data_IF_580430738596
#
_entry.id   IF_580430738596
#
_cell.length_a   1.000
_cell.length_b   1.000
_cell.length_c   1.000
_cell.angle_alpha   90.00
_cell.angle_beta   90.00
_cell.angle_gamma   90.00
#
_symmetry.space_group_name_H-M   'P 1'
#
loop_
_entity.id
_entity.type
_entity.pdbx_description
1 polymer ?
#
# COMPACT_ATOMS: atom_id res chain seq x y z
N UNK A 1 4.24 -7.46 -4.52
CA UNK A 1 3.09 -6.99 -4.61
C UNK A 1 2.07 -6.31 -3.69
N UNK A 2 1.33 -7.22 -2.21
CA UNK A 2 1.03 -6.47 -1.68
C UNK A 2 0.94 -4.85 -0.71
N UNK A 3 2.58 -4.75 -0.80
CA UNK A 3 2.79 -3.79 -0.01
C UNK A 3 2.89 -2.57 -0.81
N UNK A 4 3.35 -2.78 -2.02
CA UNK A 4 3.07 -1.53 -3.63
C UNK A 4 1.69 -1.34 -3.67
N UNK A 5 0.78 -2.47 -4.14
CA UNK A 5 -0.37 -1.95 -3.66
C UNK A 5 -1.23 -1.41 -2.88
N UNK A 6 -0.60 -0.78 -1.62
CA UNK A 6 -0.80 -0.32 -0.64
C UNK A 6 0.15 0.84 -0.10
N UNK A 7 1.32 1.32 -1.09
CA UNK A 7 2.12 2.15 -0.84
C UNK A 7 1.71 3.80 -1.08
N UNK A 8 1.74 4.59 -0.75
CA UNK A 8 0.86 6.12 -0.50
C UNK A 8 1.42 7.40 -0.28
N UNK A 9 2.65 6.75 0.08
CA UNK A 9 3.76 7.99 0.41
C UNK A 9 4.76 8.08 0.14
N UNK A 10 5.82 8.84 0.38
CA UNK A 10 7.61 8.33 -0.20
C UNK A 10 7.93 7.87 1.20
N UNK A 11 7.67 7.90 2.34
CA UNK A 11 7.91 6.74 3.61
C UNK A 11 7.72 5.49 3.05
N UNK A 12 6.50 5.37 2.87
CA UNK A 12 6.26 4.01 1.75
C UNK A 12 6.74 3.47 0.74
N UNK A 13 7.06 4.09 -0.30
CA UNK A 13 8.43 3.70 -0.99
C UNK A 13 9.50 3.64 -0.21
N UNK A 14 10.18 4.26 0.69
CA UNK A 14 11.63 3.63 1.34
C UNK A 14 11.15 2.30 1.75
N UNK A 15 10.20 2.44 2.75
CA UNK A 15 9.95 1.14 3.22
C UNK A 15 9.88 -0.12 2.39
N UNK A 16 9.56 0.11 0.99
CA UNK A 16 9.04 -0.87 0.19
C UNK A 16 10.34 -1.18 -0.54
N UNK A 17 11.39 -0.27 -0.32
CA UNK A 17 12.69 -0.55 -1.06
C UNK A 17 13.76 -1.09 -0.53
N UNK A 18 14.11 -0.92 0.62
CA UNK A 18 15.20 -1.14 1.57
C UNK A 18 14.89 -2.19 1.86
N UNK A 19 16.59 -3.31 1.34
CA UNK A 19 16.44 -4.43 1.45
C UNK A 19 15.35 -5.17 1.28
N UNK A 20 14.79 -5.28 -0.08
CA UNK A 20 13.40 -6.09 -0.48
C UNK A 20 13.94 -7.36 -1.44
N UNK A 21 13.45 -8.10 -0.94
CA UNK A 21 13.60 -9.56 -1.67
C UNK A 21 13.27 -9.41 -3.59
N UNK A 22 12.50 -8.71 -3.56
CA UNK A 22 11.33 -8.43 -4.80
C UNK A 22 11.93 -6.94 -5.47
N UNK A 23 13.17 -6.66 -5.72
CA UNK A 23 13.63 -5.10 -6.19
C UNK A 23 13.48 -5.45 -7.67
N UNK A 24 13.68 -6.88 -8.69
CA UNK A 24 13.24 -6.94 -10.27
C UNK A 24 12.33 -7.27 -10.00
N UNK A 25 10.98 -7.84 -9.39
CA UNK A 25 9.93 -7.91 -9.91
C UNK A 25 8.70 -6.37 -9.54
N UNK A 26 9.36 -5.40 -8.68
CA UNK A 26 9.27 -4.15 -8.87
C UNK A 26 9.26 -3.45 -9.84
N UNK A 27 10.93 -3.60 -10.12
CA UNK A 27 11.36 -2.93 -11.62
C UNK A 27 10.33 -3.19 -13.07
N UNK A 28 10.16 -4.71 -12.88
CA UNK A 28 9.13 -5.08 -13.77
C UNK A 28 8.01 -4.64 -13.94
N UNK A 29 7.11 -4.42 -12.38
CA UNK A 29 5.84 -3.80 -11.82
C UNK A 29 6.00 -2.44 -12.50
N UNK A 30 7.05 -1.41 -12.14
CA UNK A 30 6.96 -0.29 -12.86
C UNK A 30 6.90 0.23 -13.99
N UNK A 31 8.24 -0.78 -15.06
CA UNK A 31 7.75 -0.92 -16.40
C UNK A 31 6.74 -1.25 -16.82
N UNK A 32 5.87 -2.18 -16.35
CA UNK A 32 4.44 -2.49 -16.76
C UNK A 32 3.24 -1.03 -16.61
N UNK A 33 3.69 -0.48 -15.04
CA UNK A 33 2.77 0.43 -14.84
C UNK A 33 3.02 2.34 -15.62
N UNK A 34 4.29 2.24 -15.74
CA UNK A 34 4.46 3.80 -16.29
C UNK A 34 5.70 4.00 -17.16
N UNK A 35 6.50 2.81 -17.71
CA UNK A 35 7.43 2.04 -18.20
C UNK A 35 7.37 2.41 -20.20
N UNK A 36 7.95 3.57 -20.69
CA UNK A 36 8.62 3.64 -21.95
C UNK A 36 8.47 2.19 -22.91
N UNK A 37 7.97 1.96 -23.92
CA UNK A 37 7.35 0.88 -24.50
C UNK A 37 8.52 0.22 -24.80
N UNK A 38 9.61 0.88 -25.49
CA UNK A 38 10.83 -0.32 -25.49
C UNK A 38 11.26 -1.24 -24.23
N UNK A 39 10.93 -0.39 -23.08
CA UNK A 39 11.37 -1.68 -21.96
C UNK A 39 9.98 -2.38 -21.72
N UNK A 40 8.83 -2.31 -22.15
CA UNK A 40 7.71 -3.42 -22.03
C UNK A 40 7.93 -4.53 -23.20
N UNK A 41 8.41 -4.07 -24.38
CA UNK A 41 8.90 -4.86 -25.32
C UNK A 41 9.74 -5.86 -24.88
N UNK A 42 11.03 -5.65 -24.31
CA UNK A 42 12.36 -6.42 -23.93
C UNK A 42 11.86 -6.87 -23.16
N UNK A 43 10.37 -6.69 -21.78
CA UNK A 43 9.93 -7.51 -21.06
C UNK A 43 9.31 -8.53 -21.13
N UNK A 44 8.33 -8.55 -22.46
CA UNK A 44 7.49 -9.19 -23.12
C UNK A 44 5.69 -8.68 -22.53
N UNK A 45 6.18 -7.37 -22.15
CA UNK A 45 4.73 -6.83 -21.56
C UNK A 45 4.19 -5.42 -22.54
N UNK A 46 4.40 -5.79 -23.81
CA UNK A 46 3.83 -5.00 -24.65
C UNK A 46 2.05 -4.91 -24.75
N UNK A 47 1.70 -5.91 -25.25
CA UNK A 47 -0.01 -5.92 -25.14
C UNK A 47 -0.71 -6.59 -24.35
N UNK A 48 -0.34 -6.34 -22.94
CA UNK A 48 -0.57 -6.56 -21.40
C UNK A 48 -1.99 -5.10 -21.35
N UNK A 49 -2.81 -5.91 -20.80
CA UNK A 49 -4.07 -4.42 -20.48
C UNK A 49 -4.31 -3.93 -19.11
N UNK A 50 -3.91 -2.59 -19.42
CA UNK A 50 -3.87 -1.59 -17.91
C UNK A 50 -4.45 -2.05 -17.13
N UNK A 51 -5.48 -2.64 -16.75
CA UNK A 51 -6.68 -2.69 -16.02
C UNK A 51 -6.12 -4.08 -15.36
N UNK A 52 -5.15 -5.28 -15.87
CA UNK A 52 -4.53 -6.17 -15.46
C UNK A 52 -2.96 -5.99 -14.53
N UNK A 53 -2.57 -4.81 -15.19
CA UNK A 53 -1.48 -3.82 -14.12
C UNK A 53 -1.90 -3.25 -12.89
N UNK A 54 -3.20 -2.70 -13.01
CA UNK A 54 -3.77 -2.33 -12.28
C UNK A 54 -4.27 -2.80 -11.40
N UNK A 55 -4.50 -4.07 -11.88
CA UNK A 55 -5.27 -5.09 -10.53
C UNK A 55 -4.32 -5.83 -9.51
N UNK A 56 -2.90 -5.59 -10.46
CA UNK A 56 -1.70 -6.65 -9.78
C UNK A 56 -1.18 -5.71 -8.86
N UNK A 57 -1.13 -4.35 -9.63
CA UNK A 57 0.33 -3.45 -8.84
C UNK A 57 0.11 -2.17 -8.09
N UNK A 58 -1.18 -1.24 -8.46
CA UNK A 58 -1.16 0.00 -8.06
C UNK A 58 -2.53 -0.26 -6.82
N UNK A 59 -2.42 0.83 -5.85
CA UNK A 59 -3.18 1.27 -4.64
C UNK A 59 -4.27 1.62 -5.39
N UNK A 60 -4.90 1.88 -6.72
CA UNK A 60 -6.21 2.71 -6.89
C UNK A 60 -6.84 1.56 -7.47
N UNK A 61 -7.97 2.12 -7.43
CA UNK A 61 -9.16 1.24 -8.67
C UNK A 61 -9.81 2.22 -9.42
N UNK A 62 -10.65 1.72 -10.67
CA UNK A 62 -10.72 2.46 -11.60
C UNK A 62 -12.51 1.61 -11.97
N UNK A 63 -12.91 1.73 -13.32
CA UNK A 63 -13.73 1.07 -13.72
C UNK A 63 -14.00 -0.34 -14.36
N UNK A 64 -12.67 -0.76 -14.41
CA UNK A 64 -11.93 -1.92 -14.97
C UNK A 64 -11.38 -2.65 -14.05
N UNK A 65 -10.74 -2.19 -12.55
CA UNK A 65 -10.67 -3.04 -11.09
C UNK A 65 -11.33 -2.57 -10.23
N UNK A 66 -12.01 -3.54 -9.37
CA UNK A 66 -13.15 -3.22 -8.11
C UNK A 66 -12.31 -4.01 -7.10
N UNK A 67 -12.55 -3.89 -5.63
CA UNK A 67 -12.27 -4.58 -4.54
C UNK A 67 -13.52 -5.07 -4.40
N UNK A 68 -13.86 -6.68 -4.02
CA UNK A 68 -15.30 -6.96 -3.70
C UNK A 68 -14.26 -8.06 -2.55
N UNK A 69 -15.53 -8.36 -1.49
CA UNK A 69 -15.58 -8.63 -0.63
C UNK A 69 -16.17 -10.53 -0.85
N UNK A 70 -15.48 -11.39 -0.38
CA UNK A 70 -15.57 -12.82 -0.93
C UNK A 70 -16.44 -13.78 0.80
N UNK A 71 -16.78 -12.88 1.54
CA UNK A 71 -17.13 -13.38 3.05
C UNK A 71 -16.03 -13.70 3.98
N UNK A 72 -14.80 -13.78 3.58
CA UNK A 72 -13.88 -14.39 4.53
C UNK A 72 -13.15 -12.61 4.03
N UNK A 73 -12.42 -11.81 3.17
CA UNK A 73 -11.25 -10.79 2.87
C UNK A 73 -11.66 -10.48 1.48
N UNK A 74 -10.88 -9.27 0.92
CA UNK A 74 -11.35 -8.38 0.05
C UNK A 74 -10.16 -8.74 -0.89
N UNK A 75 -11.22 -9.15 -2.36
CA UNK A 75 -10.18 -9.13 -3.25
C UNK A 75 -10.05 -8.09 -4.31
N UNK A 76 -9.54 -8.06 -5.01
CA UNK A 76 -9.07 -7.19 -6.49
C UNK A 76 -9.35 -7.87 -7.28
N UNK A 77 -10.21 -7.45 -8.05
CA UNK A 77 -11.05 -8.47 -9.21
C UNK A 77 -11.53 -7.24 -10.59
N UNK A 78 -11.39 -8.14 -12.09
CA UNK A 78 -11.64 -6.93 -13.07
C UNK A 78 -13.27 -6.57 -13.08
N UNK A 79 -13.57 -5.62 -13.73
CA UNK A 79 -14.77 -5.16 -14.18
C UNK A 79 -15.17 -4.76 -13.16
N UNK A 80 -16.45 -3.26 -13.34
CA UNK A 80 -16.74 -3.05 -12.06
C UNK A 80 -17.67 -3.51 -11.28
N UNK A 81 -17.36 -2.80 -10.09
CA UNK A 81 -18.04 -3.52 -8.68
C UNK A 81 -19.06 -2.89 -8.30
N UNK A 82 -20.44 -3.53 -8.38
CA UNK A 82 -21.29 -2.86 -7.97
C UNK A 82 -21.48 -2.67 -6.17
N UNK A 83 -21.11 -1.58 -5.68
CA UNK A 83 -20.87 -1.74 -4.35
C UNK A 83 -20.96 0.18 -4.60
N UNK A 84 -22.07 0.37 -3.78
CA UNK A 84 -22.20 1.78 -2.63
C UNK A 84 -21.10 1.98 -1.55
N UNK A 85 -20.66 3.38 -1.90
CA UNK A 85 -19.62 3.92 -0.56
C UNK A 85 -20.60 5.04 0.17
N UNK A 86 -20.45 4.61 1.27
CA UNK A 86 -21.66 5.77 2.46
C UNK A 86 -20.05 6.14 3.15
N UNK A 87 -20.43 7.27 3.62
CA UNK A 87 -19.52 8.04 4.93
C UNK A 87 -20.51 7.86 5.85
N UNK A 88 -20.67 7.82 7.37
CA UNK A 88 -21.39 7.75 8.10
C UNK A 88 -21.05 8.96 9.29
N UNK A 89 -21.35 10.58 9.20
CA UNK A 89 -20.47 11.64 10.20
C UNK A 89 -21.23 11.28 11.58
N UNK A 90 -20.81 11.32 12.62
CA UNK A 90 -21.44 11.07 13.97
C UNK A 90 -20.84 12.53 14.70
N UNK A 91 -21.33 13.06 15.27
CA UNK A 91 -20.14 14.51 16.49
C UNK A 91 -19.04 14.16 17.61
N UNK A 92 -18.41 14.68 18.05
CA UNK A 92 -17.24 14.06 18.92
C UNK A 92 -18.27 14.48 20.34
N UNK A 93 -19.43 15.49 20.31
CA UNK A 93 -19.97 16.10 21.46
C UNK A 93 -20.74 15.19 21.82
N UNK A 94 -20.62 13.41 22.75
CA UNK A 94 -22.21 13.27 22.99
C UNK A 94 -22.90 14.01 24.19
N UNK A 95 -23.68 13.65 24.31
CA UNK A 95 -24.39 14.29 25.44
C UNK A 95 -24.02 14.06 26.90
N UNK A 96 -23.93 14.94 28.03
CA UNK A 96 -24.02 14.31 29.07
C UNK A 96 -24.53 13.02 29.92
N UNK A 97 -23.88 11.96 30.27
CA UNK A 97 -24.07 11.12 31.19
C UNK A 97 -25.21 11.13 32.52
N UNK A 98 -26.31 11.70 31.70
CA UNK A 98 -27.39 11.65 33.33
C UNK A 98 -28.25 10.17 32.66
N UNK A 99 -28.10 9.18 32.97
CA UNK A 99 -28.74 7.88 33.21
C UNK A 99 -30.73 7.92 33.74
N UNK A 100 -31.42 9.00 33.43
CA UNK A 100 -32.72 8.87 33.17
C UNK A 100 -33.20 8.52 32.38
N UNK A 101 -33.75 7.20 32.07
CA UNK A 101 -34.72 7.46 30.83
C UNK A 101 -36.38 7.94 30.97
N UNK A 102 -36.76 8.77 29.88
CA UNK A 102 -37.33 10.16 29.84
C UNK A 102 -38.27 9.73 28.48
N UNK A 103 -39.58 8.82 28.58
CA UNK A 103 -40.01 8.95 27.04
C UNK A 103 -40.44 10.84 26.72
N UNK A 104 -39.98 11.20 25.84
CA UNK A 104 -40.24 12.67 25.44
C UNK A 104 -40.57 12.41 23.38
N UNK A 105 -41.69 13.52 23.15
CA UNK A 105 -41.81 13.55 21.71
C UNK A 105 -40.70 13.83 20.87
N UNK A 106 -40.40 12.99 19.54
CA UNK A 106 -39.83 13.30 18.64
C UNK A 106 -39.24 14.59 18.03
N UNK A 107 -40.38 15.60 18.47
CA UNK A 107 -39.86 16.92 18.13
C UNK A 107 -39.50 17.54 19.46
N UNK A 108 -39.85 17.37 20.43
CA UNK A 108 -38.95 17.97 21.61
C UNK A 108 -37.57 17.33 21.32
N UNK A 109 -37.21 16.18 21.50
CA UNK A 109 -35.44 15.56 21.08
C UNK A 109 -34.69 16.19 19.83
N UNK A 110 -35.48 16.72 18.77
CA UNK A 110 -35.15 17.55 17.95
C UNK A 110 -35.07 19.16 18.15
N UNK A 111 -35.77 19.58 18.83
CA UNK A 111 -35.80 21.29 19.81
C UNK A 111 -34.74 21.48 20.49
N UNK A 112 -34.87 20.14 21.46
CA UNK A 112 -33.83 20.26 22.86
C UNK A 112 -32.12 19.61 22.50
N UNK A 113 -31.93 19.23 21.13
CA UNK A 113 -30.68 18.81 20.59
C UNK A 113 -30.13 17.41 20.66
N UNK A 114 -31.13 16.56 21.44
CA UNK A 114 -30.33 15.33 21.60
C UNK A 114 -30.87 14.49 19.81
N UNK A 115 -31.59 14.64 19.27
CA UNK A 115 -31.44 14.23 17.88
C UNK A 115 -29.88 14.93 17.30
N UNK A 116 -28.57 14.54 17.47
CA UNK A 116 -27.80 14.50 16.96
C UNK A 116 -27.62 13.81 15.67
N UNK A 117 -28.21 15.09 14.42
CA UNK A 117 -28.49 14.78 12.83
C UNK A 117 -26.73 14.41 12.72
N UNK A 118 -26.94 12.61 12.53
CA UNK A 118 -25.47 11.66 12.05
C UNK A 118 -26.11 12.26 9.99
N UNK A 119 -25.06 12.86 9.71
CA UNK A 119 -24.84 12.84 8.06
C UNK A 119 -24.45 11.33 6.98
N UNK A 120 -25.39 11.08 6.84
CA UNK A 120 -25.12 9.97 5.55
C UNK A 120 -24.39 10.51 4.55
N UNK A 121 -23.09 10.63 3.83
CA UNK A 121 -23.04 11.00 2.44
C UNK A 121 -22.77 9.83 2.00
N UNK A 122 -23.53 9.79 0.28
CA UNK A 122 -23.29 8.51 -0.41
C UNK A 122 -22.20 9.14 -1.20
N UNK A 123 -20.91 8.90 -1.10
CA UNK A 123 -19.98 8.81 -2.44
C UNK A 123 -20.21 8.47 -3.59
N UNK A 124 -20.34 9.28 -4.35
CA UNK A 124 -21.01 9.25 -6.23
C UNK A 124 -19.57 9.43 -6.97
N UNK A 125 -18.90 8.25 -7.16
CA UNK A 125 -17.80 8.40 -8.40
C UNK A 125 -17.88 7.28 -9.36
N UNK A 126 -17.18 7.76 -10.58
CA UNK A 126 -17.19 6.66 -11.33
C UNK A 126 -16.40 5.62 -11.19
N UNK A 127 -15.71 5.37 -10.74
CA UNK A 127 -14.76 4.60 -10.25
C UNK A 127 -15.21 3.44 -8.71
N UNK A 128 -14.36 2.14 -8.58
CA UNK A 128 -15.01 1.44 -7.73
C UNK A 128 -14.18 2.16 -6.35
N UNK A 129 -15.15 1.89 -5.04
CA UNK A 129 -14.19 2.12 -4.26
C UNK A 129 -13.48 1.22 -3.13
N UNK A 130 -12.21 2.82 -2.99
CA UNK A 130 -10.92 1.45 -1.92
C UNK A 130 -11.16 1.08 -0.71
N UNK A 131 -12.02 -0.37 -0.51
CA UNK A 131 -12.14 -0.77 0.68
C UNK A 131 -10.86 -1.51 1.50
N UNK A 132 -9.70 -1.86 0.81
CA UNK A 132 -8.39 -2.13 1.03
C UNK A 132 -8.00 -1.72 2.07
N UNK A 133 -7.99 0.05 1.62
CA UNK A 133 -7.25 1.12 2.35
C UNK A 133 -8.05 1.57 3.25
N UNK A 134 -9.17 1.55 3.77
CA UNK A 134 -9.81 1.98 4.39
C UNK A 134 -10.86 1.06 5.26
N UNK A 135 -10.64 0.06 5.35
CA UNK A 135 -11.02 -0.98 6.17
C UNK A 135 -10.50 -1.34 7.75
N UNK A 136 -9.82 -0.30 7.94
CA UNK A 136 -9.19 -0.29 9.32
C UNK A 136 -8.42 0.93 9.71
N UNK A 137 -8.64 1.45 10.62
CA UNK A 137 -7.43 2.40 10.93
C UNK A 137 -5.97 2.78 10.56
N UNK A 138 -6.39 3.84 9.12
CA UNK A 138 -4.75 4.06 8.42
C UNK A 138 -3.36 3.90 9.78
N UNK A 139 -2.46 3.48 9.13
CA UNK A 139 -0.91 3.66 9.94
C UNK A 139 -1.01 5.40 10.26
N UNK A 140 -0.10 5.14 11.20
CA UNK A 140 0.11 6.84 11.66
C UNK A 140 1.38 7.28 10.67
N UNK A 141 1.17 8.96 10.22
CA UNK A 141 2.90 9.08 9.34
C UNK A 141 3.54 9.16 10.41
N UNK A 142 3.82 9.11 12.31
CA UNK A 142 4.58 9.18 12.70
C UNK A 142 5.11 7.70 12.60
N UNK A 143 4.66 6.75 12.63
CA UNK A 143 4.66 5.11 12.65
C UNK A 143 5.60 5.02 11.86
N UNK A 144 4.95 5.51 10.74
CA UNK A 144 5.58 5.03 9.00
C UNK A 144 6.98 5.65 8.72
N UNK A 145 7.33 7.11 9.30
CA UNK A 145 8.35 7.73 9.34
C UNK A 145 9.57 6.84 10.25
N UNK A 146 8.91 6.41 11.65
CA UNK A 146 9.57 5.77 12.16
C UNK A 146 10.34 4.48 11.53
N UNK A 147 9.28 3.47 11.02
CA UNK A 147 9.75 2.71 10.34
C UNK A 147 10.88 2.77 8.86
N UNK A 148 10.41 3.65 8.47
CA UNK A 148 11.42 4.42 7.74
C UNK A 148 12.61 4.85 8.12
N UNK A 149 12.87 5.08 9.16
CA UNK A 149 14.21 5.65 10.13
C UNK A 149 14.96 4.28 10.11
N UNK A 150 14.47 3.36 10.70
CA UNK A 150 14.63 1.80 10.98
C UNK A 150 15.32 1.16 9.89
N UNK A 151 15.08 1.02 9.39
CA UNK A 151 15.00 0.66 7.27
C UNK A 151 16.51 1.50 7.46
N UNK A 152 16.34 2.80 7.20
CA UNK A 152 17.35 3.68 6.72
C UNK A 152 19.10 3.08 7.59
N UNK A 153 18.17 2.72 9.27
CA UNK A 153 19.23 2.41 10.51
C UNK A 153 20.06 1.11 9.97
N UNK A 154 19.18 0.17 9.84
CA UNK A 154 19.49 -1.33 9.60
C UNK A 154 20.15 -1.49 8.07
N UNK A 155 20.16 -0.70 7.07
CA UNK A 155 21.03 -0.30 6.02
C UNK A 155 22.58 0.13 6.18
N UNK A 156 22.81 1.03 6.89
CA UNK A 156 23.67 1.29 7.52
C UNK A 156 24.74 0.60 8.55
N UNK A 157 23.94 0.07 9.42
CA UNK A 157 24.23 -1.21 9.96
C UNK A 157 24.58 -2.29 9.19
N UNK A 158 24.28 -2.47 8.22
CA UNK A 158 24.55 -4.11 7.31
C UNK A 158 25.94 -3.18 6.68
N UNK A 159 25.94 -2.36 6.30
CA UNK A 159 27.20 -1.07 5.88
C UNK A 159 28.26 -1.62 6.90
N UNK A 160 27.76 -0.96 7.51
CA UNK A 160 28.79 -0.89 9.10
C UNK A 160 30.02 -2.24 9.36
N UNK A 161 29.00 -3.16 9.12
CA UNK A 161 29.08 -4.65 9.87
C UNK A 161 29.90 -5.20 8.17
N UNK A 162 29.53 -4.74 7.22
CA UNK A 162 30.23 -5.06 6.22
C UNK A 162 31.60 -4.87 5.90
N UNK A 163 31.94 -3.16 6.47
CA UNK A 163 32.93 -3.03 6.32
C UNK A 163 34.00 -3.49 7.07
N UNK A 164 33.69 -3.44 8.64
CA UNK A 164 34.53 -4.03 9.47
C UNK A 164 34.72 -5.20 9.16
N UNK A 165 33.76 -6.49 8.55
CA UNK A 165 34.28 -7.71 8.06
C UNK A 165 35.37 -7.85 7.22
N UNK A 166 35.46 -7.07 6.29
CA UNK A 166 36.16 -6.56 4.89
C UNK A 166 37.19 -5.68 5.12
N UNK A 167 37.40 -4.47 5.86
CA UNK A 167 38.38 -3.75 5.87
C UNK A 167 39.23 -2.85 7.19
N UNK A 168 38.37 -3.47 8.33
CA UNK A 168 39.00 -3.63 9.50
C UNK A 168 40.18 -4.40 9.99
N UNK A 169 41.97 -4.04 9.93
CA UNK A 169 42.57 -4.85 9.66
C UNK A 169 42.50 -5.56 10.73
N UNK A 170 42.47 -5.33 12.03
CA UNK A 170 42.52 -6.84 13.12
C UNK A 170 41.58 -7.74 12.71
N UNK A 171 39.90 -7.10 12.22
CA UNK A 171 38.90 -8.78 12.18
C UNK A 171 38.89 -9.18 10.79
N UNK A 172 39.17 -8.48 9.86
CA UNK A 172 39.61 -9.09 8.33
C UNK A 172 40.51 -10.00 8.24
N UNK A 173 41.40 -10.32 9.41
CA UNK A 173 42.06 -11.53 9.48
C UNK A 173 41.71 -12.53 9.82
N UNK A 174 40.37 -12.36 10.63
CA UNK A 174 39.74 -13.19 11.30
C UNK A 174 38.68 -14.19 10.09
N UNK A 175 38.25 -13.17 9.74
CA UNK A 175 37.12 -13.66 8.48
C UNK A 175 37.71 -13.97 7.06
N UNK A 176 38.86 -14.81 6.55
CA UNK A 176 39.75 -15.01 5.84
C UNK A 176 38.84 -15.68 4.89
N UNK A 177 39.18 -15.58 3.40
CA UNK A 177 38.65 -16.54 2.43
C UNK A 177 39.60 -17.24 1.77
N UNK A 178 39.19 -18.29 1.81
CA UNK A 178 40.30 -19.41 1.03
C UNK A 178 41.84 -18.95 1.17
N UNK A 179 41.79 -18.76 2.65
CA UNK A 179 43.12 -18.80 3.35
C UNK A 179 44.12 -17.47 3.12
N UNK A 180 43.08 -16.24 2.48
CA UNK A 180 43.35 -15.11 2.31
C UNK A 180 42.72 -13.65 2.97
N UNK A 181 43.01 -12.42 2.94
CA UNK A 181 42.15 -11.53 3.38
C UNK A 181 40.99 -11.15 2.26
N UNK A 182 39.67 -10.71 2.81
CA UNK A 182 39.02 -10.63 1.82
C UNK A 182 39.63 -9.33 1.16
N UNK A 183 39.71 -9.30 -0.11
CA UNK A 183 40.09 -8.01 -0.91
C UNK A 183 38.68 -6.69 -0.63
N UNK A 184 39.78 -5.50 -0.91
CA UNK A 184 39.05 -4.26 0.15
C UNK A 184 37.82 -3.66 -1.37
N UNK A 185 38.13 -4.15 -2.50
CA UNK A 185 36.80 -3.75 -3.64
C UNK A 185 35.57 -4.87 -3.34
N UNK A 186 35.76 -5.73 -2.38
CA UNK A 186 34.56 -6.48 -2.11
C UNK A 186 33.39 -5.41 -1.33
N UNK A 187 33.92 -4.69 -0.16
CA UNK A 187 33.29 -3.86 0.45
C UNK A 187 32.37 -3.02 -0.35
N UNK A 188 33.45 -2.08 -1.51
CA UNK A 188 32.91 -0.80 -1.87
C UNK A 188 31.92 -1.85 -2.88
N UNK A 189 32.04 -2.72 -3.73
CA UNK A 189 31.26 -3.44 -4.69
C UNK A 189 29.59 -3.73 -4.21
N UNK A 190 29.56 -4.27 -2.82
CA UNK A 190 28.63 -5.03 -2.15
C UNK A 190 27.70 -3.71 -1.35
N UNK A 191 28.69 -2.35 -1.31
CA UNK A 191 27.99 -1.58 -0.97
C UNK A 191 27.55 -0.77 -1.88
N UNK A 192 28.23 -0.57 -2.96
CA UNK A 192 27.46 0.97 -3.89
C UNK A 192 26.33 -0.45 -4.91
N UNK A 193 26.80 -1.43 -4.79
CA UNK A 193 25.56 -2.64 -5.10
C UNK A 193 24.14 -2.34 -4.47
N UNK A 194 24.23 -2.98 -3.10
CA UNK A 194 23.29 -2.62 -2.46
C UNK A 194 22.40 -1.13 -2.65
N UNK A 195 23.11 -0.38 -2.52
CA UNK A 195 22.41 1.21 -2.87
C UNK A 195 22.07 1.60 -3.69
N UNK A 196 22.34 0.62 -5.04
CA UNK A 196 21.85 1.28 -6.14
C UNK A 196 20.87 0.07 -6.73
N UNK A 197 20.99 -1.10 -6.26
CA UNK A 197 19.59 -1.63 -6.09
C UNK A 197 18.70 -1.34 -5.17
N UNK A 198 18.68 -0.49 -3.93
CA UNK A 198 17.53 -0.46 -2.94
C UNK A 198 17.60 1.01 -3.40
N UNK A 199 17.66 2.21 -4.51
CA UNK A 199 17.72 3.62 -4.95
C UNK A 199 16.64 2.84 -6.13
N UNK A 200 17.20 1.93 -6.74
CA UNK A 200 16.51 1.39 -8.42
C UNK A 200 14.77 1.03 -7.54
N UNK A 201 14.80 0.47 -6.35
CA UNK A 201 13.76 -0.27 -6.05
C UNK A 201 12.76 0.74 -5.62
N UNK A 202 13.49 2.13 -5.21
CA UNK A 202 13.04 3.26 -4.60
C UNK A 202 12.39 3.95 -6.06
N UNK A 203 12.53 4.53 -6.90
CA UNK A 203 12.50 4.84 -8.11
C UNK A 203 11.70 4.06 -9.21
N UNK A 204 11.08 2.42 -8.82
CA UNK A 204 10.36 1.80 -9.16
C UNK A 204 9.14 2.11 -8.20
N UNK A 205 8.75 1.92 -7.08
CA UNK A 205 8.28 1.91 -6.27
C UNK A 205 7.25 3.48 -6.57
N UNK A 206 8.20 4.91 -6.56
CA UNK A 206 7.48 5.89 -6.98
C UNK A 206 7.03 6.00 -8.41
N UNK A 207 7.40 5.74 -9.28
CA UNK A 207 6.65 5.55 -10.51
C UNK A 207 5.34 4.42 -10.39
N UNK A 208 5.59 3.56 -9.62
CA UNK A 208 3.62 3.17 -9.47
C UNK A 208 3.06 3.66 -8.42
N UNK A 209 3.44 4.44 -7.54
CA UNK A 209 2.87 5.59 -7.25
C UNK A 209 2.30 6.46 -7.46
N UNK A 210 3.22 7.34 -7.88
CA UNK A 210 3.22 8.35 -9.35
C UNK A 210 1.78 7.80 -10.28
N UNK A 211 1.56 6.86 -10.56
CA UNK A 211 0.49 6.55 -11.77
C UNK A 211 -0.52 6.12 -11.02
N UNK A 212 -0.71 6.31 -10.01
CA UNK A 212 -1.73 6.93 -9.26
C UNK A 212 -2.11 7.85 -8.55
N UNK A 213 -3.65 8.90 -8.68
CA UNK A 213 -3.80 10.01 -7.54
C UNK A 213 -4.68 9.57 -6.80
N UNK A 214 -3.81 10.46 -5.62
CA UNK A 214 -4.63 9.72 -4.13
C UNK A 214 -5.11 11.00 -3.57
N UNK A 215 -6.38 11.17 -3.06
CA UNK A 215 -7.17 12.06 -2.84
C UNK A 215 -7.64 11.15 -1.12
N UNK A 216 -7.16 12.58 0.21
CA UNK A 216 -7.23 11.89 0.92
C UNK A 216 -8.10 13.18 1.95
N UNK A 217 -9.10 12.93 2.72
CA UNK A 217 -10.41 13.37 3.19
C UNK A 217 -10.12 13.19 4.40
N UNK A 218 -10.24 13.90 5.22
CA UNK A 218 -10.18 14.18 6.61
C UNK A 218 -11.37 14.68 7.31
N UNK A 219 -12.77 14.01 8.42
CA UNK A 219 -13.30 15.10 9.63
C UNK A 219 -13.18 16.12 10.12
N UNK A 220 -13.78 17.48 10.05
CA UNK A 220 -13.55 17.98 10.52
C UNK A 220 -13.89 17.30 11.98
N UNK A 221 -12.97 19.28 13.08
CA UNK A 221 -12.54 19.04 14.03
C UNK A 221 -13.37 18.73 15.21
N UNK A 222 -15.19 18.70 15.02
CA UNK A 222 -16.00 18.23 16.17
C UNK A 222 -16.86 16.83 15.10
N UNK A 223 -16.07 15.84 14.29
CA UNK A 223 -17.14 15.37 13.71
C UNK A 223 -16.61 13.48 13.74
N UNK A 224 -16.68 13.07 13.63
CA UNK A 224 -16.35 10.96 13.57
C UNK A 224 -16.79 10.24 12.51
N UNK A 225 -15.70 10.18 11.39
CA UNK A 225 -16.43 9.26 9.91
C UNK A 225 -16.49 7.93 10.42
N UNK A 226 -17.58 7.25 9.66
CA UNK A 226 -17.21 5.92 9.69
C UNK A 226 -17.07 5.21 8.03
N UNK A 227 -16.75 4.50 7.70
CA UNK A 227 -16.84 4.02 6.17
C UNK A 227 -18.14 2.78 6.45
N UNK A 228 -19.08 2.91 5.35
CA UNK A 228 -20.25 1.99 5.12
C UNK A 228 -20.02 1.20 3.84
N UNK A 229 -19.56 -0.16 3.07
CA UNK A 229 -19.73 -0.02 1.56
C UNK A 229 -21.10 -1.27 1.80
N UNK A 230 -22.13 -1.25 0.53
CA UNK A 230 -22.93 -2.02 0.40
C UNK A 230 -22.77 -2.45 -0.53
N UNK A 231 -22.48 -4.02 -0.63
CA UNK A 231 -21.98 -4.99 -1.82
C UNK A 231 -23.14 -5.30 -2.65
N UNK A 232 -23.66 -4.98 -3.85
CA UNK A 232 -23.88 -6.07 -4.94
C UNK A 232 -24.02 -7.11 -5.22
N UNK A 233 -25.10 -8.32 -5.42
CA UNK A 233 -24.15 -9.62 -6.21
C UNK A 233 -23.66 -9.27 -7.23
N UNK A 234 -22.52 -10.08 -7.27
CA UNK A 234 -21.19 -9.96 -9.18
C UNK A 234 -21.03 -11.45 -8.88
N UNK A 235 -21.03 -12.05 -10.45
CA UNK A 235 -19.94 -13.47 -10.89
C UNK A 235 -18.43 -12.46 -11.33
N UNK A 236 -17.33 -13.25 -11.01
CA UNK A 236 -16.05 -12.69 -11.77
C UNK A 236 -15.12 -14.11 -12.15
N UNK A 237 -15.19 -14.56 -12.93
CA UNK A 237 -15.13 -15.62 -13.26
C UNK A 237 -15.95 -17.13 -12.54
N UNK A 238 -14.77 -17.92 -11.94
CA UNK A 238 -15.45 -19.02 -11.19
C UNK A 238 -16.09 -18.24 -9.77
N UNK A 239 -16.06 -17.25 -9.43
CA UNK A 239 -16.07 -16.46 -8.18
C UNK A 239 -17.22 -15.83 -8.07
N UNK A 240 -18.22 -16.25 -7.21
CA UNK A 240 -19.62 -15.63 -6.81
C UNK A 240 -18.83 -14.98 -5.66
N UNK A 241 -19.88 -13.84 -5.94
CA UNK A 241 -19.63 -12.57 -4.84
C UNK A 241 -21.20 -12.43 -4.44
N UNK A 242 -21.28 -12.20 -3.30
CA UNK A 242 -22.81 -12.57 -2.18
C UNK A 242 -22.77 -11.32 -2.10
N UNK A 243 -24.22 -10.81 -2.07
CA UNK A 243 -24.50 -9.19 -1.29
C UNK A 243 -24.03 -9.47 0.28
N UNK A 244 -23.58 -8.03 0.44
CA UNK A 244 -22.73 -7.97 1.65
C UNK A 244 -22.79 -6.76 2.10
N UNK A 245 -23.14 -6.05 3.81
CA UNK A 245 -22.74 -4.94 4.17
C UNK A 245 -21.71 -5.41 4.97
N UNK A 246 -20.75 -3.56 4.86
CA UNK A 246 -19.19 -3.88 4.87
C UNK A 246 -19.54 -2.68 5.51
N UNK A 247 -18.21 -2.98 6.75
CA UNK A 247 -18.34 -1.95 7.82
C UNK A 247 -16.90 -1.50 8.40
N UNK A 248 -16.25 -0.40 8.31
CA UNK A 248 -14.65 0.15 9.16
C UNK A 248 -14.62 -0.31 10.01
N UNK A 249 -15.96 -0.57 11.17
CA UNK A 249 -15.80 -0.30 12.69
C UNK A 249 -15.39 0.51 13.48
N UNK A 250 -14.09 0.70 13.22
CA UNK A 250 -13.26 1.74 13.84
C UNK A 250 -13.92 3.16 13.07
N UNK A 251 -13.81 4.12 13.84
CA UNK A 251 -13.43 5.55 13.51
C UNK A 251 -12.58 5.66 12.90
N UNK A 252 -12.75 6.35 11.39
CA UNK A 252 -11.32 7.09 10.74
C UNK A 252 -10.89 8.68 10.56
N UNK A 253 -9.82 8.60 10.93
CA UNK A 253 -9.26 9.96 10.60
C UNK A 253 -8.38 10.13 9.45
N UNK A 254 -8.55 9.58 8.76
CA UNK A 254 -8.56 9.91 7.15
C UNK A 254 -9.58 9.19 6.05
N UNK A 255 -10.01 9.49 5.14
CA UNK A 255 -10.58 8.23 4.55
C UNK A 255 -9.56 8.71 2.88
N UNK A 256 -9.32 7.65 2.19
CA UNK A 256 -8.34 7.85 1.06
C UNK A 256 -8.73 6.85 0.35
N UNK A 257 -9.21 7.79 -1.25
CA UNK A 257 -9.34 7.40 -2.41
C UNK A 257 -8.57 7.44 -3.35
N UNK A 258 -7.88 6.13 -3.71
CA UNK A 258 -6.84 6.27 -4.97
C UNK A 258 -7.78 5.72 -6.27
N UNK A 259 -7.32 6.41 -7.37
CA UNK A 259 -7.99 6.07 -8.72
C UNK A 259 -6.73 6.26 -9.87
N UNK A 260 -6.65 5.32 -10.69
CA UNK A 260 -5.53 5.14 -12.00
C UNK A 260 -5.33 6.96 -12.21
N UNK A 261 -3.60 7.27 -12.71
CA UNK A 261 -3.74 8.35 -13.67
C UNK A 261 -4.65 8.11 -14.94
N UNK A 262 -5.42 8.71 -15.89
CA UNK A 262 -5.91 8.43 -16.87
C UNK A 262 -4.59 8.93 -18.14
N UNK A 263 -3.88 8.19 -18.84
CA UNK A 263 -2.56 8.96 -19.60
C UNK A 263 -3.44 9.73 -20.85
N UNK A 264 -4.26 9.87 -21.45
CA UNK A 264 -5.26 10.41 -22.14
C UNK A 264 -5.85 12.23 -21.27
N UNK A 265 -5.90 12.28 -19.99
CA UNK A 265 -6.19 13.64 -19.93
C UNK A 265 -4.73 14.55 -18.73
N UNK A 266 -3.90 13.59 -18.37
CA UNK A 266 -2.29 14.23 -17.81
C UNK A 266 -1.82 15.07 -18.93
N UNK A 267 -1.46 15.92 -18.67
CA UNK A 267 -0.43 16.52 -19.63
C UNK A 267 1.42 15.85 -19.49
N UNK A 268 1.18 15.13 -21.18
CA UNK A 268 1.88 14.04 -21.76
C UNK A 268 3.71 14.29 -21.08
N UNK A 269 4.16 15.43 -20.38
CA UNK A 269 5.19 15.56 -19.62
C UNK A 269 5.48 14.88 -18.62
N UNK A 270 4.45 14.25 -18.05
CA UNK A 270 4.47 13.90 -16.73
C UNK A 270 4.90 12.40 -16.77
N UNK A 271 3.94 12.05 -17.87
CA UNK A 271 4.43 10.45 -18.82
C UNK A 271 5.53 10.47 -19.00
N UNK A 272 6.36 11.34 -20.10
CA UNK A 272 7.70 11.42 -20.30
C UNK A 272 8.52 11.33 -19.03
N UNK A 273 8.39 12.12 -17.94
CA UNK A 273 9.38 11.88 -16.62
C UNK A 273 8.99 10.27 -16.23
N UNK A 274 8.09 10.07 -16.23
CA UNK A 274 7.99 8.84 -15.60
C UNK A 274 8.11 7.29 -16.40
N UNK A 275 8.74 7.37 -17.67
CA UNK A 275 9.10 6.66 -18.91
C UNK A 275 10.64 6.91 -18.87
N UNK A 276 11.51 8.26 -18.54
CA UNK A 276 12.62 8.77 -18.03
C UNK A 276 12.92 8.02 -17.34
N UNK A 277 12.52 8.14 -15.90
CA UNK A 277 12.89 7.87 -14.42
C UNK A 277 12.88 6.04 -14.48
N UNK A 278 11.87 5.63 -15.24
CA UNK A 278 11.48 3.83 -15.13
C UNK A 278 13.05 3.39 -16.01
N UNK A 279 13.31 3.76 -16.72
CA UNK A 279 14.55 3.87 -17.81
C UNK A 279 15.73 4.30 -16.82
N UNK A 280 15.91 4.87 -16.29
CA UNK A 280 17.25 5.69 -14.97
C UNK A 280 16.99 4.10 -14.35
N UNK A 281 15.76 3.57 -13.70
CA UNK A 281 15.99 2.95 -12.45
C UNK A 281 16.50 1.42 -13.66
N UNK A 282 16.00 1.24 -14.72
CA UNK A 282 16.07 -0.02 -14.99
C UNK A 282 18.12 -0.01 -15.72
N UNK A 283 18.59 0.56 -15.82
CA UNK A 283 19.74 0.99 -15.76
C UNK A 283 20.13 0.75 -14.61
N UNK A 284 20.04 1.65 -14.16
CA UNK A 284 20.41 2.00 -12.27
C UNK A 284 20.52 0.56 -12.09
N UNK A 285 19.75 -0.76 -11.83
CA UNK A 285 19.23 -2.05 -11.19
C UNK A 285 20.17 -2.62 -11.76
N UNK A 286 20.61 -2.74 -13.00
CA UNK A 286 21.53 -3.35 -13.81
C UNK A 286 23.07 -3.34 -13.47
N UNK A 287 23.49 -2.28 -13.21
CA UNK A 287 24.50 -1.74 -12.79
C UNK A 287 24.73 -2.20 -11.13
N UNK A 288 23.58 -2.48 -10.34
CA UNK A 288 23.72 -2.11 -8.84
C UNK A 288 23.88 -4.18 -8.90
N UNK A 289 22.98 -4.57 -9.43
CA UNK A 289 22.74 -6.12 -9.67
C UNK A 289 24.01 -7.13 -9.83
N UNK A 290 24.85 -6.11 -10.76
CA UNK A 290 26.22 -6.81 -10.90
C UNK A 290 26.81 -6.38 -9.79
N UNK A 291 27.35 -5.22 -9.55
CA UNK A 291 28.38 -4.87 -8.68
C UNK A 291 28.16 -5.55 -7.05
N UNK A 292 26.77 -5.71 -6.90
CA UNK A 292 25.91 -6.89 -5.68
C UNK A 292 26.60 -8.27 -5.99
N UNK A 293 26.61 -8.83 -7.25
CA UNK A 293 26.82 -10.69 -7.46
C UNK A 293 28.54 -9.83 -7.17
N UNK A 294 29.03 -9.22 -8.09
CA UNK A 294 30.71 -9.41 -7.81
C UNK A 294 31.31 -9.33 -6.39
N UNK A 295 30.33 -7.92 -5.55
CA UNK A 295 30.85 -8.25 -4.18
C UNK A 295 30.75 -9.13 -3.39
N UNK A 296 29.48 -9.96 -3.11
CA UNK A 296 29.22 -11.36 -2.78
C UNK A 296 29.90 -11.91 -3.13
N UNK A 297 30.11 -12.23 -4.09
CA UNK A 297 31.08 -13.29 -4.74
C UNK A 297 32.97 -13.31 -4.48
N UNK A 298 33.01 -12.02 -3.91
CA UNK A 298 34.41 -11.67 -3.21
C UNK A 298 34.48 -11.35 -1.98
N UNK A 299 33.27 -11.42 -0.88
CA UNK A 299 32.98 -11.03 0.83
C UNK A 299 33.39 -12.63 0.96
N UNK A 300 33.38 -12.67 2.45
CA UNK A 300 33.33 -13.82 3.23
C UNK A 300 31.55 -13.96 3.79
N UNK A 301 31.14 -15.04 3.53
CA UNK A 301 30.13 -15.72 3.28
C UNK A 301 29.32 -15.22 4.71
N UNK A 302 30.10 -14.53 5.89
CA UNK A 302 29.15 -13.76 7.17
C UNK A 302 28.03 -12.31 6.43
N UNK A 303 28.73 -11.49 5.47
CA UNK A 303 28.29 -10.73 4.91
C UNK A 303 26.63 -11.02 4.39
N UNK A 304 26.91 -12.26 3.35
CA UNK A 304 25.92 -13.10 2.78
C UNK A 304 24.84 -13.16 3.72
N UNK A 305 25.17 -13.67 4.98
CA UNK A 305 24.08 -14.44 6.12
C UNK A 305 23.83 -13.33 6.94
N UNK A 306 24.63 -12.03 6.86
CA UNK A 306 24.20 -10.87 7.81
C UNK A 306 23.22 -10.02 6.78
N UNK A 307 23.58 -10.07 5.44
CA UNK A 307 22.39 -9.33 4.32
C UNK A 307 20.74 -10.02 4.95
N UNK A 308 20.86 -11.55 4.42
CA UNK A 308 19.87 -12.70 5.00
C UNK A 308 19.34 -11.96 6.09
N UNK A 309 19.77 -12.10 6.91
CA UNK A 309 19.36 -11.84 8.77
C UNK A 309 18.84 -9.77 8.43
N UNK A 310 19.28 -9.33 7.91
CA UNK A 310 18.46 -7.67 7.50
C UNK A 310 17.45 -7.56 6.75
N UNK A 311 17.42 -8.64 5.25
CA UNK A 311 16.22 -8.50 4.64
C UNK A 311 15.17 -9.49 6.01
N UNK A 312 15.30 -10.20 6.75
CA UNK A 312 14.41 -10.80 7.58
C UNK A 312 13.83 -9.78 8.44
N UNK A 313 14.16 -9.22 8.95
CA UNK A 313 13.86 -8.06 9.66
C UNK A 313 13.56 -7.05 9.47
N UNK A 314 13.60 -6.50 8.39
CA UNK A 314 13.14 -5.61 7.23
C UNK A 314 11.62 -6.12 7.05
N UNK A 315 11.63 -7.35 6.52
CA UNK A 315 9.86 -8.06 5.87
C UNK A 315 9.22 -8.25 7.27
N UNK A 316 9.55 -8.15 8.88
CA UNK A 316 8.59 -8.27 9.97
C UNK A 316 8.82 -6.76 10.14
N UNK A 317 9.69 -5.94 9.93
CA UNK A 317 9.24 -4.12 9.92
C UNK A 317 7.91 -3.99 8.97
N UNK A 318 7.77 -4.38 7.62
CA UNK A 318 7.15 -4.14 6.65
C UNK A 318 5.78 -5.03 6.88
N UNK A 319 5.92 -6.06 7.54
CA UNK A 319 4.09 -6.69 8.38
C UNK A 319 3.81 -6.11 9.23
N UNK A 320 5.18 -5.52 10.21
CA UNK A 320 4.23 -4.94 11.32
C UNK A 320 3.44 -3.77 10.69
N UNK A 321 4.03 -2.84 10.30
CA UNK A 321 3.55 -1.42 10.12
C UNK A 321 2.19 -1.65 9.01
N UNK A 322 2.08 -2.80 8.61
CA UNK A 322 0.87 -3.30 7.84
C UNK A 322 -0.16 -4.01 8.83
N UNK A 323 0.08 -4.74 9.92
CA UNK A 323 -0.98 -5.27 10.67
C UNK A 323 -2.77 -5.09 11.04
N UNK A 324 -2.62 -3.59 10.44
CA UNK A 324 -3.77 -3.66 10.89
C UNK A 324 -5.16 -3.50 9.87
N UNK A 325 -4.34 -4.01 8.51
CA UNK A 325 -5.07 -4.40 7.11
C UNK A 325 -5.91 -5.89 7.30
N UNK A 326 -4.87 -6.28 8.11
CA UNK A 326 -5.02 -8.24 8.45
C UNK A 326 -6.11 -8.70 9.74
N UNK A 327 -7.01 -7.37 10.48
CA UNK A 327 -7.54 -7.91 11.19
C UNK A 327 -9.15 -7.87 10.34
N UNK A 328 -9.94 -8.94 10.77
CA UNK A 328 -10.98 -9.18 10.19
C UNK A 328 -11.97 -8.32 9.63
N UNK A 329 -13.10 -8.61 8.72
CA UNK A 329 -13.73 -7.15 8.53
C UNK A 329 -14.97 -7.64 8.84
N UNK A 330 -15.69 -5.82 9.28
CA UNK A 330 -16.78 -6.49 10.03
C UNK A 330 -18.01 -6.19 8.51
N UNK A 331 -18.45 -7.51 8.54
CA UNK A 331 -19.49 -7.92 7.35
C UNK A 331 -20.84 -8.80 7.91
N UNK A 332 -21.70 -7.86 7.14
CA UNK A 332 -23.12 -8.24 7.84
C UNK A 332 -23.77 -9.18 6.16
N UNK A 333 -24.28 -10.38 6.25
CA UNK A 333 -24.88 -10.79 4.61
C UNK A 333 -26.04 -10.10 4.37
N UNK A 334 -26.50 -9.37 3.41
CA UNK A 334 -28.18 -9.19 2.71
C UNK A 334 -28.55 -10.57 2.41
N UNK A 335 -29.71 -10.36 1.99
CA UNK A 335 -30.78 -10.60 0.95
C UNK A 335 -30.64 -10.05 -0.55
N UNK A 336 -30.17 -11.09 -1.13
CA UNK A 336 -30.30 -10.66 -2.84
C UNK A 336 -31.68 -9.55 -3.04
N UNK A 337 -31.40 -8.13 -3.90
CA UNK A 337 -32.01 -7.62 -3.75
C UNK A 337 -32.68 -6.92 -2.75
N UNK A 338 -32.60 -6.81 -1.43
CA UNK A 338 -33.08 -5.99 -0.86
C UNK A 338 -31.66 -4.85 -0.09
N UNK A 339 -30.66 -4.53 -0.66
CA UNK A 339 -29.93 -3.98 -0.18
C UNK A 339 -30.18 -2.45 -0.16
N UNK A 340 -30.68 -1.53 -0.58
CA UNK A 340 -31.37 -0.89 -0.27
C UNK A 340 -32.13 -0.70 0.89
N UNK A 341 -33.13 -1.68 0.48
CA UNK A 341 -34.12 -1.76 1.89
C UNK A 341 -33.71 -2.14 3.55
N UNK A 342 -32.48 -2.86 3.15
CA UNK A 342 -31.83 -3.00 4.34
C UNK A 342 -31.20 -2.11 5.04
N UNK A 343 -30.48 -1.53 4.27
CA UNK A 343 -29.65 -0.06 4.82
C UNK A 343 -30.96 1.09 5.25
N UNK A 344 -32.11 1.18 4.58
CA UNK A 344 -32.60 2.32 5.30
C UNK A 344 -33.73 1.60 6.58
N UNK A 345 -33.67 0.38 6.56
CA UNK A 345 -34.17 -0.44 7.72
C UNK A 345 -33.05 -0.26 8.97
N UNK A 346 -31.56 -0.36 8.31
CA UNK A 346 -30.60 -0.23 9.53
C UNK A 346 -29.94 1.13 9.74
N UNK A 347 -30.91 2.29 9.09
CA UNK A 347 -30.96 3.62 9.78
C UNK A 347 -31.87 4.16 10.41
N UNK A 348 -33.11 3.41 10.87
CA UNK A 348 -34.14 3.38 11.45
C UNK A 348 -33.89 3.10 12.77
N UNK A 349 -33.08 2.47 13.50
CA UNK A 349 -32.67 1.92 14.47
C UNK A 349 -31.21 2.39 15.05
#
# INVERSE_FOLDING_TARGET
>A
MQFLSQSLTTSDYILASIKSPGVMTTLVSAIRAGGPQRLRDMFGKTAENTAAVELEVMSSTSREVGELYNGREVVRCLGQAPIWEFIYLIPDKLLPETTKTKEMSMKEAVDQGYMRMAVIVRIVRPEAPNISLNRSKNTGRGELRFAAGVAIFLFLLFSLCSYLITCHPEISLTFLKDGSPVPPYAFACTFFGSLFSDFSSYISAYVIGSSTKEEIFQPAKNWRARMVWVQGEKIVGDQEFKPFAIFSGEDQPNIITSSRVDDNQGPGYIRRHLENLTYRGAVLNMIGSALQAVGFRASHCSVSILYLIVVLIMLIVKMVVRRGRSRPIFSRAIIPGFQFAWLADSLRD
#
